data_IF_352285445114
#
_entry.id   IF_352285445114
#
_cell.length_a   1.000
_cell.length_b   1.000
_cell.length_c   1.000
_cell.angle_alpha   90.00
_cell.angle_beta   90.00
_cell.angle_gamma   90.00
#
_symmetry.space_group_name_H-M   'P 1'
#
loop_
_entity.id
_entity.type
_entity.pdbx_description
1 polymer ?
#
# COMPACT_ATOMS: atom_id res chain seq x y z
N UNK A 1 -6.13 -5.19 -9.60
CA UNK A 1 -7.24 -5.57 -10.37
C UNK A 1 -7.39 -7.28 -10.22
N UNK A 2 -7.01 -8.05 -10.62
CA UNK A 2 -7.20 -9.27 -10.63
C UNK A 2 -8.20 -9.80 -9.03
N UNK A 3 -7.67 -9.42 -8.03
CA UNK A 3 -8.13 -9.99 -6.32
C UNK A 3 -9.25 -9.38 -6.73
N UNK A 4 -9.86 -8.47 -6.99
CA UNK A 4 -10.80 -7.49 -6.80
C UNK A 4 -12.21 -8.16 -7.96
N UNK A 5 -11.92 -8.88 -8.92
CA UNK A 5 -12.48 -9.68 -10.00
C UNK A 5 -12.60 -10.66 -9.41
N UNK A 6 -11.63 -11.46 -8.99
CA UNK A 6 -12.31 -13.03 -8.27
C UNK A 6 -12.63 -13.10 -7.24
N UNK A 7 -13.21 -12.38 -6.75
CA UNK A 7 -14.29 -11.62 -5.28
C UNK A 7 -15.52 -11.69 -6.15
N UNK A 8 -15.71 -10.65 -6.43
CA UNK A 8 -16.65 -10.39 -7.39
C UNK A 8 -17.02 -11.56 -7.93
N UNK A 9 -16.70 -12.51 -8.97
CA UNK A 9 -16.93 -13.67 -9.53
C UNK A 9 -17.68 -15.09 -8.25
N UNK A 10 -16.60 -14.63 -7.21
CA UNK A 10 -16.98 -15.79 -6.27
C UNK A 10 -18.61 -15.53 -5.72
N UNK A 11 -18.51 -13.93 -5.38
CA UNK A 11 -20.03 -13.13 -4.38
C UNK A 11 -20.95 -14.07 -5.77
N UNK A 12 -20.64 -13.93 -6.72
CA UNK A 12 -21.90 -14.37 -7.93
C UNK A 12 -22.19 -15.63 -7.88
N UNK A 13 -21.21 -16.24 -8.02
CA UNK A 13 -21.86 -17.63 -7.84
C UNK A 13 -22.32 -18.55 -6.92
N UNK A 14 -21.80 -17.69 -5.48
CA UNK A 14 -22.67 -18.04 -4.27
C UNK A 14 -24.61 -17.45 -3.78
N UNK A 15 -24.58 -17.87 -2.69
CA UNK A 15 -26.14 -18.31 -2.90
C UNK A 15 -26.63 -16.91 -2.21
N UNK A 16 -28.03 -16.35 -2.08
CA UNK A 16 -28.16 -15.05 -1.45
C UNK A 16 -27.60 -14.77 0.36
N UNK A 17 -28.06 -16.25 1.04
CA UNK A 17 -27.52 -16.12 2.49
C UNK A 17 -26.16 -15.95 2.53
N UNK A 18 -25.51 -17.27 1.46
CA UNK A 18 -24.27 -17.04 2.00
C UNK A 18 -23.24 -15.90 0.95
N UNK A 19 -23.67 -15.18 0.16
CA UNK A 19 -23.18 -13.67 -0.12
C UNK A 19 -23.70 -12.71 0.93
N UNK A 20 -24.52 -12.43 1.52
CA UNK A 20 -25.05 -12.09 2.74
C UNK A 20 -23.84 -11.95 4.27
N UNK A 21 -23.36 -13.53 4.07
CA UNK A 21 -22.47 -13.91 5.01
C UNK A 21 -20.99 -13.24 4.81
N UNK A 22 -20.71 -13.56 3.42
CA UNK A 22 -19.34 -13.02 3.24
C UNK A 22 -19.43 -11.72 3.08
N UNK A 23 -20.26 -10.81 2.72
CA UNK A 23 -20.40 -9.35 3.01
C UNK A 23 -19.96 -8.78 4.20
N UNK A 24 -21.04 -9.37 5.00
CA UNK A 24 -20.41 -9.39 6.16
C UNK A 24 -18.94 -9.40 6.84
N UNK A 25 -19.04 -10.44 6.36
CA UNK A 25 -17.23 -10.66 7.24
C UNK A 25 -16.21 -9.62 6.31
N UNK A 26 -16.44 -9.37 5.01
CA UNK A 26 -15.08 -8.54 4.42
C UNK A 26 -15.68 -6.92 4.92
N UNK A 27 -17.24 -6.68 5.50
CA UNK A 27 -17.50 -5.16 6.08
C UNK A 27 -16.87 -5.48 7.17
N UNK A 28 -16.88 -6.41 8.50
CA UNK A 28 -16.17 -6.99 9.52
C UNK A 28 -14.70 -7.16 9.15
N UNK A 29 -14.06 -7.38 8.44
CA UNK A 29 -12.37 -7.26 8.13
C UNK A 29 -12.24 -5.85 7.89
N UNK A 30 -12.77 -5.15 6.73
CA UNK A 30 -12.68 -3.67 6.30
C UNK A 30 -12.48 -2.99 7.77
N UNK A 31 -13.44 -2.99 8.36
CA UNK A 31 -13.85 -2.28 9.82
C UNK A 31 -12.80 -2.39 10.47
N UNK A 32 -12.42 -3.39 11.11
CA UNK A 32 -10.90 -4.00 11.84
C UNK A 32 -9.71 -3.10 11.38
N UNK A 33 -9.79 -3.50 9.78
CA UNK A 33 -8.36 -2.50 8.73
C UNK A 33 -8.69 -0.96 9.62
N UNK A 34 -9.23 -0.08 9.27
CA UNK A 34 -9.72 1.04 9.63
C UNK A 34 -9.88 1.55 10.97
N UNK A 35 -9.75 0.61 11.55
CA UNK A 35 -9.55 0.91 13.43
C UNK A 35 -8.60 1.44 13.53
N UNK A 36 -7.72 2.15 12.93
CA UNK A 36 -6.68 2.36 13.67
C UNK A 36 -6.63 3.93 14.22
N UNK A 37 -5.46 4.28 14.83
CA UNK A 37 -5.19 6.10 15.00
C UNK A 37 -5.11 6.58 14.03
N UNK A 38 -5.30 8.02 14.38
CA UNK A 38 -4.95 8.64 12.54
C UNK A 38 -3.76 8.72 12.49
N UNK A 39 -3.68 8.86 11.25
CA UNK A 39 -2.50 8.35 10.69
C UNK A 39 -1.82 9.52 10.12
N UNK A 40 -0.44 10.71 10.26
CA UNK A 40 -0.15 11.56 9.88
C UNK A 40 0.06 11.65 8.54
N UNK A 41 -0.24 12.91 7.88
CA UNK A 41 0.48 13.21 6.56
C UNK A 41 2.26 13.45 6.88
N UNK A 42 3.13 12.21 5.60
CA UNK A 42 4.18 12.51 5.48
C UNK A 42 4.53 14.11 5.53
N UNK A 43 5.68 13.93 6.41
CA UNK A 43 6.54 15.18 7.11
C UNK A 43 5.78 16.38 7.15
N UNK A 44 4.59 16.29 8.18
CA UNK A 44 3.89 17.07 8.66
C UNK A 44 4.51 17.10 10.43
N UNK A 45 3.62 18.39 10.88
CA UNK A 45 4.66 18.96 12.45
C UNK A 45 4.01 17.86 13.30
N UNK A 46 2.81 17.26 13.23
CA UNK A 46 2.53 16.47 14.51
C UNK A 46 3.09 15.28 14.02
N UNK A 47 3.19 14.53 12.91
CA UNK A 47 4.37 13.45 12.52
C UNK A 47 5.60 13.46 13.14
N UNK A 48 6.09 14.71 13.00
CA UNK A 48 7.80 14.67 13.27
C UNK A 48 7.62 15.25 15.08
N UNK A 49 6.58 15.94 15.47
CA UNK A 49 6.06 16.01 17.08
C UNK A 49 6.17 14.57 17.93
N UNK A 50 4.90 13.72 17.04
CA UNK A 50 4.98 12.04 17.65
C UNK A 50 6.35 11.33 17.93
N UNK A 51 6.76 11.23 16.06
CA UNK A 51 8.40 10.66 16.62
C UNK A 51 9.55 11.49 17.85
N UNK A 52 9.64 13.06 17.88
CA UNK A 52 10.25 13.56 19.16
C UNK A 52 9.55 13.06 20.04
N UNK A 53 8.46 13.06 20.54
CA UNK A 53 7.87 12.56 21.97
C UNK A 53 8.19 10.82 21.88
N UNK A 54 7.96 10.07 21.05
CA UNK A 54 7.79 9.11 21.14
C UNK A 54 8.66 7.76 21.27
N UNK A 55 10.17 8.31 19.88
CA UNK A 55 11.42 7.76 20.13
C UNK A 55 12.69 8.03 20.28
N UNK A 56 12.34 10.09 20.56
CA UNK A 56 13.55 10.39 21.34
C UNK A 56 13.41 10.69 22.38
N UNK A 57 12.23 10.86 22.88
CA UNK A 57 11.96 11.15 24.55
C UNK A 57 11.79 12.08 24.73
N UNK A 58 11.58 13.06 24.37
CA UNK A 58 11.82 14.61 24.34
C UNK A 58 10.50 14.97 24.03
N UNK A 59 10.53 16.16 25.02
CA UNK A 59 8.89 16.91 25.48
C UNK A 59 8.25 17.74 24.27
N UNK A 60 7.15 17.53 23.52
CA UNK A 60 6.72 18.01 22.17
C UNK A 60 6.94 19.56 22.16
N UNK A 61 6.75 20.02 23.41
CA UNK A 61 6.49 21.50 23.60
C UNK A 61 8.22 22.07 23.09
N UNK A 62 9.37 21.62 22.61
CA UNK A 62 10.82 21.71 22.59
C UNK A 62 11.05 21.30 21.39
N UNK A 63 10.48 21.04 20.48
CA UNK A 63 10.41 20.82 19.34
C UNK A 63 11.15 21.62 18.26
N UNK A 64 12.22 21.25 17.92
CA UNK A 64 13.16 22.09 17.30
C UNK A 64 13.56 21.66 16.22
N UNK A 65 13.13 22.20 15.09
CA UNK A 65 13.42 21.33 13.55
C UNK A 65 14.96 20.90 13.16
N UNK A 66 15.45 22.14 13.40
CA UNK A 66 17.07 21.78 13.30
C UNK A 66 17.77 20.68 14.51
N UNK A 67 17.19 20.54 15.38
CA UNK A 67 17.63 19.76 16.09
C UNK A 67 17.55 18.40 16.10
N UNK A 68 16.11 18.09 15.29
CA UNK A 68 15.72 16.67 15.17
C UNK A 68 16.47 16.64 14.18
N UNK A 69 16.85 17.28 13.01
CA UNK A 69 17.36 16.80 11.75
C UNK A 69 18.26 15.97 11.96
N UNK A 70 19.42 17.35 12.84
CA UNK A 70 20.85 16.42 13.23
C UNK A 70 20.85 14.95 14.13
N UNK A 71 19.41 15.08 15.09
CA UNK A 71 19.52 13.91 15.59
C UNK A 71 18.95 12.58 14.72
N UNK A 72 18.31 12.96 13.66
CA UNK A 72 17.96 11.44 12.42
C UNK A 72 19.04 11.60 11.31
N UNK A 73 19.96 12.39 11.58
CA UNK A 73 21.33 12.56 10.46
C UNK A 73 22.13 11.24 11.04
N UNK A 74 21.89 9.69 10.89
CA UNK A 74 22.28 9.11 11.82
C UNK A 74 23.91 8.95 11.84
N UNK A 75 23.80 9.43 10.30
CA UNK A 75 25.59 9.34 9.70
C UNK A 75 26.41 10.01 9.68
N UNK A 76 25.69 11.64 10.04
CA UNK A 76 26.51 12.76 9.85
C UNK A 76 26.93 13.60 8.96
N UNK A 77 26.32 13.24 7.99
CA UNK A 77 26.87 13.20 6.63
C UNK A 77 25.94 14.84 6.08
N UNK A 78 25.14 14.97 7.19
CA UNK A 78 24.20 16.70 7.17
C UNK A 78 23.28 16.64 5.90
N UNK A 79 22.66 15.21 5.31
CA UNK A 79 21.44 14.58 4.68
C UNK A 79 20.53 13.97 5.39
N UNK A 80 19.17 13.61 5.03
CA UNK A 80 18.62 12.54 5.53
C UNK A 80 18.43 11.58 4.34
N UNK A 81 19.22 10.78 4.13
CA UNK A 81 18.86 9.42 3.21
C UNK A 81 17.81 8.80 3.45
N UNK A 82 17.29 7.95 2.16
CA UNK A 82 16.00 6.89 2.08
C UNK A 82 16.09 6.45 3.47
N UNK A 83 16.60 5.69 3.93
CA UNK A 83 16.65 4.76 5.23
C UNK A 83 16.21 5.80 6.80
N UNK A 84 17.21 6.48 6.76
CA UNK A 84 17.04 7.80 7.86
C UNK A 84 15.29 8.54 7.58
N UNK A 85 14.69 8.39 6.61
CA UNK A 85 13.67 8.94 6.22
C UNK A 85 12.68 7.91 6.51
N UNK A 86 12.88 6.48 6.00
CA UNK A 86 11.75 5.80 6.42
C UNK A 86 11.93 5.29 7.40
N UNK A 87 13.20 5.24 8.57
CA UNK A 87 12.70 5.63 9.90
C UNK A 87 11.82 6.01 10.65
N UNK A 88 11.34 7.33 10.14
CA UNK A 88 10.74 8.65 10.27
C UNK A 88 9.31 8.01 10.51
N UNK A 89 8.71 7.04 9.81
CA UNK A 89 7.58 6.33 9.14
C UNK A 89 7.12 5.31 10.16
N UNK A 90 8.25 4.70 10.71
CA UNK A 90 8.10 3.09 11.12
C UNK A 90 6.61 3.47 12.27
N UNK A 91 6.87 4.73 12.88
CA UNK A 91 5.93 5.02 14.20
C UNK A 91 4.51 5.15 13.05
N UNK A 92 4.50 6.08 12.38
CA UNK A 92 3.22 6.03 11.74
C UNK A 92 2.46 4.49 11.00
N UNK A 93 3.56 3.38 10.57
CA UNK A 93 3.15 2.28 9.90
C UNK A 93 2.84 1.35 11.08
N UNK A 94 3.57 1.50 12.71
CA UNK A 94 3.11 1.29 13.47
C UNK A 94 1.24 1.34 13.85
N UNK A 95 1.35 2.59 13.44
CA UNK A 95 -0.65 2.49 13.75
C UNK A 95 -1.35 1.94 13.09
N UNK A 96 -0.92 1.76 12.02
CA UNK A 96 -1.59 0.84 10.91
C UNK A 96 -1.62 -0.56 11.32
N UNK A 97 -0.57 -0.74 11.37
CA UNK A 97 -0.37 -2.48 11.17
C UNK A 97 -0.29 -2.74 12.70
N UNK A 98 0.16 -2.53 13.43
CA UNK A 98 0.72 -3.09 15.00
C UNK A 98 0.17 -3.91 15.67
N UNK A 99 -1.62 -2.70 15.20
CA UNK A 99 -2.62 -3.72 15.69
C UNK A 99 -3.22 -5.05 15.86
N UNK A 100 -2.70 -5.57 14.52
CA UNK A 100 -3.17 -7.56 14.34
C UNK A 100 -1.99 -7.80 14.89
N UNK A 101 -2.50 -8.80 16.40
CA UNK A 101 -1.97 -9.41 16.93
C UNK A 101 -0.95 -10.75 16.14
N UNK A 102 -1.36 -10.90 14.80
CA UNK A 102 -1.00 -11.94 13.60
C UNK A 102 -0.62 -11.04 12.26
N UNK A 103 0.81 -10.62 12.25
CA UNK A 103 1.21 -10.03 10.72
C UNK A 103 1.19 -11.44 9.81
N UNK A 104 0.14 -10.97 8.90
CA UNK A 104 0.60 -11.70 7.80
C UNK A 104 1.74 -11.33 7.34
N UNK A 105 2.30 -12.60 5.96
CA UNK A 105 2.51 -12.15 4.76
C UNK A 105 2.79 -11.39 3.76
N UNK A 106 1.13 -11.19 3.77
CA UNK A 106 0.34 -9.80 2.72
C UNK A 106 0.54 -8.48 3.52
N UNK A 107 0.27 -8.57 4.74
CA UNK A 107 0.64 -7.08 5.72
C UNK A 107 2.03 -6.92 5.60
N UNK A 108 2.83 -8.05 5.71
CA UNK A 108 4.48 -6.90 5.63
C UNK A 108 4.62 -6.44 4.23
N UNK A 109 3.88 -7.05 2.99
CA UNK A 109 4.12 -6.35 1.86
C UNK A 109 3.56 -5.40 1.67
N UNK A 110 2.20 -4.72 2.10
CA UNK A 110 1.27 -3.89 1.94
C UNK A 110 2.58 -2.73 2.83
N UNK A 111 3.13 -2.86 4.38
CA UNK A 111 3.55 -1.70 5.25
C UNK A 111 4.82 -1.39 3.98
N UNK A 112 5.47 -2.68 3.18
CA UNK A 112 6.41 -2.16 2.58
C UNK A 112 6.35 -1.05 1.51
N UNK A 113 4.82 -1.42 0.84
CA UNK A 113 4.29 -0.64 0.01
C UNK A 113 3.96 0.78 0.28
N UNK A 114 3.48 0.81 1.61
CA UNK A 114 2.96 2.53 2.12
C UNK A 114 4.32 3.13 2.62
N UNK A 115 5.22 2.06 2.97
CA UNK A 115 6.71 3.06 2.97
C UNK A 115 7.03 3.63 1.80
N UNK A 116 7.13 2.95 0.80
CA UNK A 116 7.46 3.53 -0.37
C UNK A 116 6.21 4.75 -0.84
N UNK A 117 4.95 4.65 -0.33
CA UNK A 117 3.86 5.95 -0.76
C UNK A 117 4.15 7.12 -0.28
N UNK A 118 4.69 6.78 1.36
CA UNK A 118 5.17 8.30 2.04
C UNK A 118 6.22 8.24 1.72
N UNK A 119 7.28 8.07 1.31
CA UNK A 119 8.47 8.27 1.11
C UNK A 119 8.90 8.95 -0.53
N UNK A 120 8.09 8.41 -0.98
CA UNK A 120 7.77 8.85 -3.02
C UNK A 120 6.79 10.65 -2.99
N UNK A 121 5.99 10.05 -1.78
CA UNK A 121 5.35 11.90 -1.20
C UNK A 121 6.10 12.49 -0.56
N UNK A 122 7.01 12.62 0.12
CA UNK A 122 7.76 13.17 1.03
C UNK A 122 8.91 13.67 -0.11
N UNK A 123 9.84 12.84 -0.88
CA UNK A 123 10.77 13.50 -1.74
C UNK A 123 9.79 14.45 -3.01
N UNK A 124 8.96 13.85 -3.37
CA UNK A 124 7.88 14.94 -4.28
C UNK A 124 7.63 16.30 -3.35
N UNK A 125 7.60 16.52 -2.50
CA UNK A 125 7.30 17.44 -1.73
C UNK A 125 8.46 18.25 -1.43
N UNK A 126 9.55 17.63 -0.71
CA UNK A 126 10.58 18.52 0.12
C UNK A 126 12.14 18.66 -0.86
N UNK A 127 12.31 17.39 -1.47
CA UNK A 127 13.68 17.13 -2.09
C UNK A 127 13.20 18.05 -3.66
N UNK A 128 14.50 19.60 -3.62
CA UNK A 128 13.94 20.17 -4.90
C UNK A 128 15.06 20.26 -5.80
N UNK A 129 16.42 19.38 -5.53
CA UNK A 129 17.28 19.31 -6.26
C UNK A 129 17.46 18.15 -7.04
N UNK A 130 16.41 16.81 -6.74
CA UNK A 130 16.18 15.31 -6.88
C UNK A 130 17.03 14.63 -6.48
N UNK A 131 17.94 15.20 -6.25
CA UNK A 131 18.94 13.78 -5.56
C UNK A 131 18.64 12.59 -4.30
N UNK A 132 16.79 12.54 -4.39
CA UNK A 132 16.33 11.49 -2.97
C UNK A 132 16.91 11.96 -1.75
N UNK A 133 17.82 12.59 -1.69
CA UNK A 133 18.07 12.86 0.01
C UNK A 133 17.51 14.14 0.18
N UNK A 134 17.48 14.77 1.60
CA UNK A 134 16.85 15.64 2.28
C UNK A 134 18.05 16.49 2.95
N UNK A 135 18.32 17.33 2.37
CA UNK A 135 19.26 18.72 2.93
C UNK A 135 18.62 19.47 4.06
N UNK A 136 19.51 19.73 5.12
CA UNK A 136 18.96 20.72 5.99
C UNK A 136 18.20 21.86 5.58
N UNK A 137 18.56 22.51 4.47
CA UNK A 137 17.79 23.54 3.98
C UNK A 137 16.06 23.39 3.07
N UNK A 138 16.25 22.30 2.67
CA UNK A 138 15.12 21.46 2.05
C UNK A 138 14.12 21.68 3.10
N UNK A 139 14.51 20.46 4.48
CA UNK A 139 13.69 20.44 5.37
C UNK A 139 13.38 21.58 6.17
N UNK A 140 14.24 22.75 6.32
CA UNK A 140 13.73 24.06 6.92
C UNK A 140 12.97 24.59 5.99
N UNK A 141 12.65 24.28 4.86
CA UNK A 141 12.18 25.43 3.66
C UNK A 141 10.51 24.41 3.80
N UNK A 142 10.60 23.34 3.87
CA UNK A 142 9.51 22.42 3.91
C UNK A 142 8.42 22.94 5.12
N UNK A 143 9.27 23.03 5.91
CA UNK A 143 8.30 23.48 6.82
C UNK A 143 7.79 24.89 7.41
N UNK A 144 8.20 25.73 6.95
CA UNK A 144 8.02 26.98 6.23
C UNK A 144 6.11 27.57 5.26
N UNK A 145 5.82 26.34 4.36
CA UNK A 145 4.90 26.08 3.76
C UNK A 145 3.84 25.64 4.71
N UNK A 146 2.60 26.14 4.53
CA UNK A 146 1.53 25.91 4.94
C UNK A 146 0.92 24.51 4.88
N UNK A 147 1.69 23.43 4.00
CA UNK A 147 1.22 21.83 4.28
C UNK A 147 1.74 21.66 5.64
N UNK A 148 2.99 22.25 6.19
CA UNK A 148 3.49 21.57 7.25
C UNK A 148 2.55 21.46 8.54
N UNK A 149 1.85 22.90 8.68
CA UNK A 149 0.56 22.77 9.79
C UNK A 149 -0.95 22.33 9.74
N UNK A 150 -1.19 22.12 8.70
CA UNK A 150 -2.26 21.46 8.03
C UNK A 150 -2.36 19.96 7.92
N UNK A 151 -2.00 19.16 8.76
CA UNK A 151 -2.19 17.38 8.69
C UNK A 151 -3.75 16.70 8.38
N UNK A 152 -3.80 17.11 7.31
CA UNK A 152 -5.12 16.74 6.52
C UNK A 152 -5.08 14.67 6.63
N UNK A 153 -3.68 14.55 7.31
CA UNK A 153 -3.58 12.74 7.51
C UNK A 153 -3.22 12.22 6.15
N UNK A 154 -3.09 11.20 6.58
CA UNK A 154 -2.99 10.13 5.03
C UNK A 154 -3.96 8.81 5.27
N UNK A 155 -4.04 8.62 4.01
CA UNK A 155 -4.82 8.04 3.30
C UNK A 155 -4.43 6.39 3.19
N UNK A 156 -4.75 5.28 3.75
CA UNK A 156 -3.98 4.07 3.24
C UNK A 156 -4.25 3.49 1.64
N UNK A 157 -3.51 2.25 1.17
CA UNK A 157 -3.77 1.60 0.28
C UNK A 157 -4.86 1.08 -0.35
N UNK A 158 -6.02 0.79 0.76
CA UNK A 158 -7.12 0.20 1.30
C UNK A 158 -7.68 0.94 0.93
N UNK A 159 -8.19 2.42 1.36
CA UNK A 159 -9.37 3.24 0.58
C UNK A 159 -9.03 3.97 -0.58
N UNK A 160 -7.52 3.67 -1.34
CA UNK A 160 -7.80 4.44 -2.61
C UNK A 160 -7.74 3.37 -3.29
N UNK A 161 -9.19 3.59 -4.54
CA UNK A 161 -9.37 2.92 -5.68
C UNK A 161 -7.88 3.21 -6.41
N UNK A 162 -6.74 2.12 -6.68
CA UNK A 162 -5.92 2.20 -7.47
C UNK A 162 -6.03 2.63 -8.83
N UNK A 163 -7.47 2.19 -9.48
CA UNK A 163 -7.97 2.34 -10.63
C UNK A 163 -9.20 2.62 -11.09
N UNK A 164 -9.50 3.19 -12.23
CA UNK A 164 -10.69 3.68 -12.75
C UNK A 164 -11.25 2.90 -13.28
N UNK A 165 -12.73 3.31 -13.03
CA UNK A 165 -13.72 2.27 -13.53
C UNK A 165 -13.90 2.16 -15.16
N UNK A 166 -13.30 2.78 -15.34
CA UNK A 166 -12.92 2.91 -17.14
C UNK A 166 -11.91 1.46 -17.36
N UNK A 167 -10.72 1.51 -16.17
CA UNK A 167 -9.56 0.74 -16.55
C UNK A 167 -9.81 -0.66 -16.08
N UNK A 168 -11.22 -0.71 -15.28
CA UNK A 168 -11.43 -2.08 -14.40
C UNK A 168 -12.60 -2.26 -15.47
N UNK A 169 -12.68 -1.42 -16.62
CA UNK A 169 -13.88 -2.61 -17.41
C UNK A 169 -12.95 -3.05 -18.30
N UNK A 170 -12.31 -2.42 -18.91
CA UNK A 170 -11.11 -3.02 -19.55
C UNK A 170 -10.29 -3.93 -19.45
N UNK A 171 -10.04 -4.30 -18.15
CA UNK A 171 -9.27 -5.25 -17.29
C UNK A 171 -10.37 -7.15 -17.43
N UNK A 172 -11.63 -6.16 -16.79
CA UNK A 172 -12.86 -7.53 -16.91
C UNK A 172 -13.14 -8.04 -18.04
N UNK A 173 -12.58 -7.47 -19.20
CA UNK A 173 -13.07 -7.94 -20.73
C UNK A 173 -11.62 -8.47 -21.42
N UNK A 174 -10.73 -7.92 -20.90
CA UNK A 174 -9.16 -8.72 -21.43
C UNK A 174 -9.45 -10.20 -20.65
N UNK A 175 -9.42 -10.35 -19.26
CA UNK A 175 -9.43 -11.12 -18.55
C UNK A 175 -10.34 -12.01 -19.07
N UNK A 176 -11.49 -12.06 -19.12
CA UNK A 176 -12.62 -12.79 -20.03
C UNK A 176 -12.25 -13.61 -21.28
N UNK A 177 -11.39 -12.81 -21.85
CA UNK A 177 -10.97 -13.09 -23.51
C UNK A 177 -9.95 -13.89 -23.34
N UNK A 178 -9.01 -13.39 -22.65
CA UNK A 178 -7.60 -14.81 -22.05
C UNK A 178 -8.04 -15.84 -21.55
N UNK A 179 -9.54 -15.97 -20.54
CA UNK A 179 -9.89 -17.08 -19.81
C UNK A 179 -10.49 -17.88 -20.99
N UNK A 180 -11.17 -17.15 -21.94
CA UNK A 180 -11.73 -18.17 -22.86
C UNK A 180 -11.06 -18.87 -23.77
N UNK A 181 -10.34 -17.76 -24.58
CA UNK A 181 -9.00 -18.62 -24.87
C UNK A 181 -8.75 -20.11 -24.81
N UNK A 182 -7.79 -20.01 -23.18
CA UNK A 182 -7.31 -20.75 -22.42
C UNK A 182 -8.30 -21.93 -22.13
N UNK A 183 -9.35 -21.86 -22.44
CA UNK A 183 -10.52 -23.30 -22.31
C UNK A 183 -11.00 -23.83 -23.17
N UNK A 184 -10.73 -22.46 -24.41
CA UNK A 184 -11.01 -23.06 -26.01
C UNK A 184 -9.67 -24.12 -26.31
N UNK A 185 -8.44 -23.57 -26.05
CA UNK A 185 -7.14 -24.15 -26.42
C UNK A 185 -6.57 -25.63 -25.62
N UNK A 186 -7.32 -25.41 -24.53
CA UNK A 186 -7.38 -26.80 -23.52
C UNK A 186 -8.04 -27.76 -23.90
N UNK A 187 -9.64 -27.41 -24.49
CA UNK A 187 -10.65 -28.34 -24.80
C UNK A 187 -9.77 -28.88 -26.27
N UNK A 188 -9.57 -28.33 -27.52
CA UNK A 188 -9.01 -28.31 -28.32
C UNK A 188 -7.73 -29.07 -28.33
N UNK A 189 -6.55 -29.13 -27.48
CA UNK A 189 -5.85 -29.81 -26.65
C UNK A 189 -6.08 -31.76 -26.55
N UNK A 190 -6.97 -31.77 -25.39
CA UNK A 190 -8.01 -32.50 -25.27
C UNK A 190 -8.71 -33.49 -26.10
N UNK A 191 -9.36 -33.08 -27.14
CA UNK A 191 -9.59 -33.43 -28.37
C UNK A 191 -8.83 -33.66 -29.02
N UNK A 192 -7.45 -33.17 -29.30
CA UNK A 192 -6.73 -33.93 -30.24
C UNK A 192 -5.77 -35.42 -29.71
N UNK A 193 -5.76 -34.90 -28.29
CA UNK A 193 -5.40 -36.25 -27.78
C UNK A 193 -6.30 -37.51 -28.05
N UNK A 194 -7.71 -37.72 -27.75
CA UNK A 194 -8.45 -38.29 -27.73
C UNK A 194 -8.52 -38.84 -29.08
N UNK A 195 -8.48 -37.91 -30.29
CA UNK A 195 -8.21 -38.31 -31.45
C UNK A 195 -7.21 -39.10 -32.26
N UNK A 196 -6.00 -38.77 -31.66
CA UNK A 196 -4.55 -39.51 -31.78
C UNK A 196 -5.31 -40.62 -31.36
N UNK A 197 -5.66 -41.23 -29.95
CA UNK A 197 -5.44 -42.86 -29.59
C UNK A 197 -6.13 -43.15 -30.23
N UNK A 198 -7.76 -42.63 -30.40
CA UNK A 198 -8.86 -43.88 -31.33
C UNK A 198 -8.47 -43.94 -32.90
N UNK A 199 -7.25 -43.41 -33.08
CA UNK A 199 -6.89 -43.61 -34.61
C UNK A 199 -5.57 -44.82 -34.17
N UNK A 200 -5.21 -44.64 -33.32
CA UNK A 200 -3.62 -45.73 -33.16
C UNK A 200 -4.42 -46.64 -32.83
N UNK A 201 -5.58 -46.78 -32.12
CA UNK A 201 -6.59 -48.31 -31.99
C UNK A 201 -7.23 -48.62 -33.09
N UNK A 202 -7.52 -47.88 -34.09
CA UNK A 202 -7.83 -48.61 -35.07
C UNK A 202 -7.15 -49.20 -36.34
N UNK A 203 -5.51 -48.96 -36.19
CA UNK A 203 -4.47 -49.51 -37.18
C UNK A 203 -3.43 -50.42 -36.26
N UNK A 204 -3.55 -50.76 -34.83
CA UNK A 204 -3.22 -52.14 -34.68
C UNK A 204 -4.21 -53.20 -34.37
#
# INVERSE_FOLDING_TARGET
MERKLEREERLKKMNEVERATEQKKLDEMKRKHNDHPKVHHPGSKDQLEDVWEEQDGMDRKDFDPKTFFYLHDVNGDGVLDEKEVESLFELELDKLYRQHKDIDEGDMLRRIEEMNRMREHLVKEVDTNGDRMISLEEFIVSRNQDGFLDDKGWEDLEDEEQFSDEEYEKFQKEYHDKHKVNILCSHSWISCQYLLHAIAAIYS
#
